data_IF_242712785636
#
_entry.id   IF_242712785636
#
_cell.length_a   1.000
_cell.length_b   1.000
_cell.length_c   1.000
_cell.angle_alpha   90.00
_cell.angle_beta   90.00
_cell.angle_gamma   90.00
#
_symmetry.space_group_name_H-M   'P 1'
#
loop_
_entity.id
_entity.type
_entity.pdbx_description
1 polymer ?
#
# COMPACT_ATOMS: atom_id res chain seq x y z
N UNK A 1 1.07 -50.90 -18.45
CA UNK A 1 -0.13 -50.00 -17.74
C UNK A 1 0.66 -49.02 -16.72
N UNK A 2 0.92 -47.85 -17.49
CA UNK A 2 2.13 -46.75 -17.14
C UNK A 2 1.30 -45.48 -16.90
N UNK A 3 0.72 -45.30 -15.38
CA UNK A 3 -0.25 -44.26 -15.10
C UNK A 3 0.48 -42.89 -14.64
N UNK A 4 1.24 -42.40 -15.91
CA UNK A 4 1.99 -41.20 -15.70
C UNK A 4 0.86 -40.39 -14.58
N UNK A 5 1.26 -40.15 -13.66
CA UNK A 5 0.77 -38.82 -12.37
C UNK A 5 1.32 -37.67 -13.27
N UNK A 6 0.04 -37.10 -13.79
CA UNK A 6 0.38 -35.52 -14.24
C UNK A 6 0.15 -35.09 -12.55
N UNK A 7 1.50 -35.04 -11.97
CA UNK A 7 1.25 -33.77 -10.76
C UNK A 7 0.66 -32.48 -11.51
N UNK A 8 -0.46 -32.22 -11.52
CA UNK A 8 -1.53 -31.03 -11.82
C UNK A 8 -0.60 -29.87 -10.11
N UNK A 9 0.66 -29.08 -10.95
CA UNK A 9 0.92 -27.97 -9.23
C UNK A 9 -0.03 -27.03 -9.63
N UNK A 10 -1.33 -27.19 -8.73
CA UNK A 10 -2.19 -26.26 -8.77
C UNK A 10 -1.56 -25.08 -8.04
N UNK A 11 -0.55 -23.75 -8.79
CA UNK A 11 -0.51 -22.63 -8.07
C UNK A 11 -1.51 -22.29 -7.12
N UNK A 12 -1.94 -22.12 -6.10
CA UNK A 12 -2.88 -21.53 -5.00
C UNK A 12 -2.25 -19.80 -4.88
N UNK A 13 -2.81 -18.84 -6.12
CA UNK A 13 -2.60 -17.67 -6.13
C UNK A 13 -3.30 -17.30 -4.71
N UNK A 14 -2.73 -17.10 -4.02
CA UNK A 14 -3.73 -16.08 -2.36
C UNK A 14 -3.05 -14.75 -2.86
N UNK A 15 -4.92 -14.44 -2.90
CA UNK A 15 -4.56 -12.53 -2.97
C UNK A 15 -3.74 -12.19 -1.56
N UNK A 16 -2.60 -11.49 -1.91
CA UNK A 16 -2.28 -10.46 -0.69
C UNK A 16 -3.13 -9.35 -0.34
N UNK A 17 -3.42 -9.27 0.43
CA UNK A 17 -4.30 -8.79 1.25
C UNK A 17 -3.85 -7.49 1.82
N UNK A 18 -3.45 -6.46 1.38
CA UNK A 18 -2.43 -5.34 1.85
C UNK A 18 -3.75 -4.22 2.64
N UNK A 19 -3.30 -4.59 4.06
CA UNK A 19 -4.20 -3.61 5.21
C UNK A 19 -3.29 -2.66 5.76
N UNK A 20 -3.86 -1.73 6.19
CA UNK A 20 -2.93 -0.56 6.66
C UNK A 20 -2.95 -1.06 8.29
N UNK A 21 -1.66 -1.19 8.61
CA UNK A 21 -0.99 -1.23 10.12
C UNK A 21 -1.14 -0.27 10.84
N UNK A 22 -1.60 -0.17 11.97
CA UNK A 22 -1.42 0.77 13.49
C UNK A 22 -0.14 0.37 13.91
N UNK A 23 0.95 1.76 13.98
CA UNK A 23 1.35 1.45 14.65
C UNK A 23 1.60 2.45 15.89
N UNK A 24 1.71 1.81 17.34
CA UNK A 24 1.10 2.71 18.66
C UNK A 24 2.79 3.19 18.59
N UNK A 25 3.38 4.39 18.74
CA UNK A 25 4.36 5.06 19.21
C UNK A 25 4.65 5.06 20.55
N UNK A 26 5.91 3.98 20.41
CA UNK A 26 6.02 3.70 21.96
C UNK A 26 5.52 2.21 22.49
N UNK A 27 4.87 1.88 21.75
CA UNK A 27 4.11 0.60 22.19
C UNK A 27 3.61 1.35 23.39
N UNK A 28 3.53 0.53 24.25
CA UNK A 28 3.02 -0.07 25.72
C UNK A 28 3.71 1.75 26.74
N UNK A 29 4.72 2.25 26.36
CA UNK A 29 5.08 3.48 26.89
C UNK A 29 3.94 5.00 26.38
N UNK A 30 4.25 4.97 24.97
CA UNK A 30 3.03 5.85 24.40
C UNK A 30 4.30 6.55 24.18
N UNK A 31 3.64 8.00 23.81
CA UNK A 31 4.66 9.32 23.43
C UNK A 31 4.96 10.20 24.75
N UNK A 32 5.90 9.67 25.22
CA UNK A 32 6.74 10.02 26.54
C UNK A 32 7.89 10.36 26.75
N UNK A 33 8.38 11.42 27.68
CA UNK A 33 10.01 12.01 27.81
C UNK A 33 10.80 10.64 27.77
N UNK A 34 12.04 10.94 27.49
CA UNK A 34 13.24 9.90 27.94
C UNK A 34 13.08 8.30 27.16
N UNK A 35 12.48 8.24 26.03
CA UNK A 35 12.47 7.36 25.74
C UNK A 35 12.99 7.32 23.81
N UNK A 36 13.62 5.79 23.61
CA UNK A 36 14.51 6.20 22.33
C UNK A 36 13.83 5.49 21.29
N UNK A 37 12.56 6.57 20.90
CA UNK A 37 11.98 6.21 19.18
C UNK A 37 12.52 6.08 18.16
N UNK A 38 14.09 5.84 18.38
CA UNK A 38 14.79 5.72 17.04
C UNK A 38 14.67 4.00 17.03
N UNK A 39 15.60 3.44 18.33
CA UNK A 39 15.51 1.94 18.54
C UNK A 39 13.87 1.40 18.24
N UNK A 40 13.13 2.26 19.25
CA UNK A 40 11.99 1.56 18.56
C UNK A 40 11.76 1.73 17.02
N UNK A 41 11.70 2.52 16.27
CA UNK A 41 11.91 2.74 14.99
C UNK A 41 12.40 1.57 14.35
N UNK A 42 12.93 1.04 14.91
CA UNK A 42 14.14 -0.21 14.08
C UNK A 42 13.38 -1.27 13.97
N UNK A 43 13.74 -1.87 12.64
CA UNK A 43 13.24 -3.11 12.27
C UNK A 43 11.85 -3.12 11.99
N UNK A 44 11.12 -2.02 11.93
CA UNK A 44 9.88 -1.96 11.24
C UNK A 44 9.61 -1.40 10.19
N UNK A 45 8.82 -1.83 9.68
CA UNK A 45 8.37 -1.32 8.32
C UNK A 45 7.08 -1.02 7.26
N UNK A 46 7.42 0.83 7.72
CA UNK A 46 6.57 1.50 7.42
C UNK A 46 6.27 1.62 6.07
N UNK A 47 4.78 1.49 5.40
CA UNK A 47 4.60 1.54 4.58
C UNK A 47 3.38 2.82 4.23
N UNK A 48 3.07 3.16 2.95
CA UNK A 48 2.06 4.03 2.41
C UNK A 48 0.90 3.40 2.94
N UNK A 49 -0.48 4.01 3.37
CA UNK A 49 -1.57 3.35 4.03
C UNK A 49 -1.41 3.14 5.64
N UNK A 50 -0.58 2.93 6.26
CA UNK A 50 0.03 2.60 7.42
C UNK A 50 -0.03 3.76 8.16
N UNK A 51 -0.85 3.80 9.62
CA UNK A 51 -1.05 4.91 11.02
C UNK A 51 -0.07 5.06 11.95
N UNK A 52 0.42 5.65 12.03
CA UNK A 52 1.13 6.28 13.73
C UNK A 52 0.28 6.59 14.97
N UNK A 53 0.31 6.00 15.52
CA UNK A 53 -0.89 6.51 16.56
C UNK A 53 -0.26 7.17 17.84
N UNK A 54 -0.14 8.18 18.15
CA UNK A 54 0.73 8.64 19.06
C UNK A 54 -0.30 9.03 20.69
N UNK A 55 0.03 8.23 21.61
CA UNK A 55 -1.13 8.14 22.86
C UNK A 55 -0.40 8.85 24.01
N UNK A 56 -1.16 9.74 24.62
CA UNK A 56 -0.28 10.63 25.67
C UNK A 56 -1.31 11.62 26.74
N UNK A 57 -1.23 12.12 28.14
CA UNK A 57 -2.22 12.50 28.49
C UNK A 57 -2.34 13.95 27.70
N UNK A 58 -3.56 14.31 27.77
CA UNK A 58 -4.07 15.32 27.16
C UNK A 58 -3.29 16.62 27.88
N UNK A 59 -2.70 17.59 27.24
CA UNK A 59 -2.05 18.90 27.50
C UNK A 59 -0.91 18.80 27.91
N UNK A 60 -0.44 17.35 27.97
CA UNK A 60 1.04 17.19 28.50
C UNK A 60 1.74 17.35 27.54
N UNK A 61 1.59 16.82 26.43
CA UNK A 61 2.50 16.83 25.19
C UNK A 61 1.66 17.34 23.74
N UNK A 62 2.46 17.34 22.96
CA UNK A 62 1.85 17.34 21.53
C UNK A 62 3.04 16.89 20.41
N UNK A 63 1.67 16.88 19.55
CA UNK A 63 2.52 16.24 17.83
C UNK A 63 2.76 17.08 16.93
N UNK A 64 4.14 17.31 16.52
CA UNK A 64 4.24 18.04 15.12
C UNK A 64 5.01 17.29 13.81
N UNK A 65 4.55 17.63 12.96
CA UNK A 65 5.45 17.32 11.76
C UNK A 65 6.33 18.19 11.47
N UNK A 66 7.68 17.61 11.72
CA UNK A 66 8.20 18.83 10.87
C UNK A 66 9.39 18.17 9.61
N UNK A 67 9.89 18.89 9.34
CA UNK A 67 11.53 18.67 8.21
C UNK A 67 12.69 18.01 8.75
N UNK A 68 13.29 17.83 8.47
CA UNK A 68 15.15 17.33 9.22
C UNK A 68 15.28 18.78 9.56
N UNK A 69 15.29 19.48 9.22
CA UNK A 69 16.14 20.84 9.70
C UNK A 69 15.45 21.14 11.15
N UNK A 70 13.96 20.65 11.29
CA UNK A 70 13.16 21.17 12.41
C UNK A 70 13.66 20.18 13.40
N UNK A 71 13.15 18.62 12.76
CA UNK A 71 13.57 17.69 13.91
C UNK A 71 14.97 17.56 14.39
N UNK A 72 16.37 17.65 13.68
CA UNK A 72 17.40 18.16 14.39
C UNK A 72 17.83 19.44 15.27
N UNK A 73 16.84 20.58 15.04
CA UNK A 73 17.07 21.80 16.13
C UNK A 73 16.09 21.80 16.99
N UNK A 74 15.42 20.90 16.92
CA UNK A 74 13.73 21.00 17.70
C UNK A 74 12.90 22.39 17.19
N UNK A 75 12.83 22.81 15.80
CA UNK A 75 11.97 23.89 15.32
C UNK A 75 10.76 23.53 15.53
N UNK A 76 9.56 23.80 16.01
CA UNK A 76 8.34 23.85 16.11
C UNK A 76 7.62 25.11 15.48
N UNK A 77 6.61 24.58 14.46
CA UNK A 77 5.72 25.65 13.83
C UNK A 77 5.04 25.87 14.75
N UNK A 78 4.26 27.15 14.17
CA UNK A 78 2.69 27.84 15.21
C UNK A 78 2.51 26.05 15.83
N UNK A 79 1.77 26.76 17.17
CA UNK A 79 0.59 25.94 17.73
C UNK A 79 -0.16 25.48 17.44
N UNK A 80 -1.08 26.08 16.37
CA UNK A 80 -2.53 26.10 15.82
C UNK A 80 -2.17 24.69 14.39
N UNK A 81 -0.67 24.16 14.27
CA UNK A 81 -0.97 23.07 13.70
C UNK A 81 -0.34 22.30 14.76
N UNK A 82 -0.59 22.30 15.81
CA UNK A 82 0.15 20.89 16.89
C UNK A 82 -1.19 20.16 16.46
N UNK A 83 -0.93 19.19 16.58
CA UNK A 83 -1.79 17.99 17.10
C UNK A 83 -1.81 17.84 18.71
N UNK A 84 -3.20 17.22 19.59
CA UNK A 84 -3.11 17.87 20.77
C UNK A 84 -4.43 17.17 21.70
N UNK A 85 -4.96 16.06 20.66
CA UNK A 85 -5.88 14.97 21.57
C UNK A 85 -5.44 14.15 22.47
N UNK A 86 -4.02 13.92 22.53
CA UNK A 86 -3.68 12.63 23.61
C UNK A 86 -4.22 11.54 22.41
N UNK A 87 -4.64 11.31 21.32
CA UNK A 87 -4.48 10.12 20.83
C UNK A 87 -4.84 10.22 19.33
N UNK A 88 -3.70 11.02 18.52
CA UNK A 88 -3.75 11.72 17.39
C UNK A 88 -2.93 10.61 16.97
N UNK A 89 -3.99 10.20 15.38
CA UNK A 89 -3.67 9.38 14.41
C UNK A 89 -3.35 10.29 13.20
N UNK A 90 -1.79 9.41 12.38
CA UNK A 90 -0.90 10.24 11.27
C UNK A 90 -1.41 9.09 10.17
N UNK A 91 -2.03 8.97 9.60
CA UNK A 91 -1.70 8.21 8.15
C UNK A 91 -0.54 8.56 7.15
N UNK A 92 0.14 7.59 6.76
CA UNK A 92 1.52 8.21 6.18
C UNK A 92 1.12 7.79 4.91
N UNK A 93 0.39 9.11 4.40
CA UNK A 93 0.11 8.78 3.05
C UNK A 93 1.48 9.19 1.72
N UNK A 94 2.14 9.37 1.84
CA UNK A 94 3.57 9.66 0.71
C UNK A 94 5.16 8.45 1.48
N UNK A 95 5.24 7.87 0.40
CA UNK A 95 6.86 7.46 0.79
C UNK A 95 7.85 8.51 1.72
N UNK A 96 9.14 8.09 2.01
CA UNK A 96 9.98 8.83 2.22
C UNK A 96 10.05 9.34 3.90
N UNK A 97 10.97 10.03 3.92
CA UNK A 97 11.69 10.24 4.99
C UNK A 97 10.24 11.16 6.07
N UNK A 98 9.40 10.83 7.38
CA UNK A 98 9.19 11.59 8.15
C UNK A 98 9.55 12.01 9.40
N UNK A 99 9.40 12.95 9.64
CA UNK A 99 9.86 13.50 11.32
C UNK A 99 8.99 14.18 12.17
N UNK A 100 8.88 13.49 13.51
CA UNK A 100 7.86 14.42 14.18
C UNK A 100 8.69 14.36 15.88
N UNK A 101 8.19 15.32 16.08
CA UNK A 101 8.71 15.99 17.80
C UNK A 101 7.32 16.80 18.61
N UNK A 102 7.42 16.52 19.78
CA UNK A 102 7.10 17.56 20.58
C UNK A 102 7.53 18.60 21.25
N UNK A 103 6.55 19.92 21.01
CA UNK A 103 7.02 21.21 20.86
C UNK A 103 6.63 21.62 22.39
N UNK A 104 6.57 20.52 23.25
CA UNK A 104 6.31 21.54 24.51
C UNK A 104 8.06 21.26 25.42
N UNK A 105 8.23 22.73 26.04
CA UNK A 105 9.14 23.35 26.42
C UNK A 105 11.00 22.55 25.95
N UNK A 106 11.30 21.46 26.52
CA UNK A 106 12.66 20.79 26.20
C UNK A 106 12.37 19.98 25.96
N UNK A 107 11.20 19.17 26.08
CA UNK A 107 10.33 17.26 25.22
C UNK A 107 11.29 17.12 24.05
N UNK A 108 11.37 17.81 23.41
CA UNK A 108 12.60 17.43 21.85
C UNK A 108 13.59 17.49 22.14
N UNK A 109 14.21 18.83 22.65
CA UNK A 109 15.60 18.72 22.70
C UNK A 109 16.61 18.13 23.92
N UNK A 110 16.02 18.00 24.96
CA UNK A 110 16.62 17.47 26.01
C UNK A 110 15.87 16.38 26.86
N UNK A 111 15.02 16.12 26.12
CA UNK A 111 14.24 14.40 26.46
C UNK A 111 14.37 13.22 25.43
N UNK A 112 14.53 13.75 24.31
CA UNK A 112 14.42 13.03 23.14
C UNK A 112 12.92 12.65 22.47
N UNK A 113 12.07 13.63 22.92
CA UNK A 113 10.75 13.09 22.78
C UNK A 113 10.45 13.68 21.06
N UNK A 114 11.40 12.69 19.93
CA UNK A 114 11.14 13.13 18.68
C UNK A 114 10.89 11.56 17.93
N UNK A 115 10.78 11.17 16.95
CA UNK A 115 10.89 10.21 16.00
C UNK A 115 11.01 10.38 14.61
N UNK A 116 11.78 9.89 13.41
CA UNK A 116 12.19 9.96 12.65
C UNK A 116 11.69 8.17 11.67
N UNK A 117 11.03 7.91 10.65
CA UNK A 117 11.20 7.04 10.38
C UNK A 117 10.79 7.42 8.61
N UNK A 118 11.48 6.12 7.84
CA UNK A 118 11.07 6.16 6.60
C UNK A 118 10.11 5.44 6.36
N UNK A 119 9.50 5.92 5.02
CA UNK A 119 8.27 5.28 4.56
C UNK A 119 8.21 4.28 3.27
N UNK A 120 8.15 3.64 3.15
CA UNK A 120 8.38 2.90 1.82
C UNK A 120 6.88 2.86 1.06
N UNK A 121 7.08 3.06 -0.21
CA UNK A 121 5.90 3.23 -0.95
C UNK A 121 5.08 1.72 -0.88
N UNK A 122 3.79 1.39 -1.24
CA UNK A 122 3.04 0.57 -1.18
C UNK A 122 3.45 -0.21 -2.39
N UNK A 123 3.65 -1.66 -2.11
CA UNK A 123 3.75 -2.55 -2.95
C UNK A 123 2.35 -2.72 -4.30
N UNK A 124 2.57 -2.51 -5.25
CA UNK A 124 1.32 -3.00 -6.13
C UNK A 124 1.23 -4.28 -5.76
N UNK A 125 -0.50 -4.67 -5.60
CA UNK A 125 -0.47 -5.82 -6.06
C UNK A 125 -0.07 -7.00 -7.12
N UNK A 126 0.49 -7.99 -6.67
CA UNK A 126 1.36 -8.89 -8.10
C UNK A 126 -0.04 -9.20 -9.08
N UNK A 127 0.00 -8.56 -10.25
CA UNK A 127 -0.81 -8.50 -11.76
C UNK A 127 -0.77 -9.57 -12.13
N UNK A 128 -1.58 -10.63 -12.30
CA UNK A 128 -1.76 -11.78 -12.67
C UNK A 128 -1.24 -11.51 -14.24
N UNK A 129 -0.12 -12.58 -14.87
CA UNK A 129 0.65 -12.41 -16.30
C UNK A 129 -0.70 -12.56 -17.13
N UNK A 130 -0.60 -12.12 -18.20
CA UNK A 130 -1.73 -12.34 -19.11
C UNK A 130 -1.33 -13.98 -19.58
N UNK A 131 -2.18 -14.83 -20.17
CA UNK A 131 -1.69 -16.21 -20.47
C UNK A 131 -1.52 -16.28 -21.56
N UNK A 132 -0.51 -17.08 -22.02
CA UNK A 132 -0.06 -17.37 -23.28
C UNK A 132 -0.91 -17.38 -24.40
N UNK A 133 -1.40 -17.04 -25.67
CA UNK A 133 -2.02 -17.37 -26.32
C UNK A 133 -1.49 -18.81 -27.17
N UNK A 134 -2.36 -19.28 -27.70
CA UNK A 134 -2.12 -20.59 -28.36
C UNK A 134 -1.71 -20.45 -29.93
N UNK A 135 -0.46 -20.79 -30.58
CA UNK A 135 0.45 -20.85 -31.00
C UNK A 135 -0.92 -21.45 -32.68
N UNK A 136 -1.17 -20.20 -33.76
CA UNK A 136 -1.67 -21.35 -34.69
C UNK A 136 -1.08 -22.42 -35.46
N UNK A 137 -1.23 -23.52 -35.72
CA UNK A 137 -0.52 -24.86 -36.20
C UNK A 137 -0.31 -24.61 -38.14
N UNK A 138 0.06 -24.74 -38.56
CA UNK A 138 0.79 -24.39 -40.01
C UNK A 138 -0.34 -25.86 -40.69
N UNK A 139 -0.66 -25.41 -41.85
CA UNK A 139 -1.35 -26.27 -42.83
C UNK A 139 -1.13 -25.66 -44.01
N UNK A 140 -0.46 -25.82 -45.27
CA UNK A 140 -0.85 -25.84 -46.07
C UNK A 140 -0.69 -26.83 -47.50
N UNK A 141 -1.09 -26.72 -48.63
CA UNK A 141 -2.24 -26.15 -49.65
C UNK A 141 -3.09 -26.46 -50.39
N UNK A 142 -3.91 -25.69 -51.30
CA UNK A 142 -4.13 -25.81 -52.09
C UNK A 142 -5.13 -24.41 -52.75
N UNK A 143 -4.66 -24.35 -54.32
CA UNK A 143 -4.96 -23.01 -55.08
C UNK A 143 -6.77 -22.93 -55.42
N UNK A 144 -7.39 -22.14 -55.56
CA UNK A 144 -7.00 -21.09 -56.80
C UNK A 144 -7.98 -19.55 -56.85
N UNK A 145 -7.34 -18.89 -57.78
CA UNK A 145 -8.07 -17.28 -58.19
C UNK A 145 -9.41 -17.28 -58.26
N UNK A 146 -9.58 -15.98 -58.10
CA UNK A 146 -10.43 -14.78 -59.14
C UNK A 146 -10.58 -13.47 -57.97
N UNK A 147 -10.45 -12.47 -58.58
CA UNK A 147 -10.51 -10.76 -58.21
C UNK A 147 -11.64 -10.22 -57.75
N UNK A 148 -11.23 -9.20 -57.42
CA UNK A 148 -12.58 -7.53 -57.46
C UNK A 148 -12.30 -7.50 -55.65
N UNK A 149 -11.00 -6.69 -55.66
CA UNK A 149 -11.50 -4.94 -55.96
C UNK A 149 -12.95 -4.28 -54.55
N UNK A 150 -12.07 -3.21 -53.92
CA UNK A 150 -12.93 -2.48 -53.61
C UNK A 150 -13.61 -2.15 -51.61
N UNK A 151 -13.23 -1.31 -50.63
CA UNK A 151 -13.58 -0.23 -50.38
C UNK A 151 -14.40 -0.30 -48.96
N UNK A 152 -14.11 -0.04 -48.19
CA UNK A 152 -14.85 0.88 -47.09
C UNK A 152 -15.10 0.65 -45.58
N UNK A 153 -13.95 0.76 -44.61
CA UNK A 153 -14.10 0.86 -43.04
C UNK A 153 -15.81 1.48 -42.74
N UNK A 154 -16.77 0.38 -42.03
CA UNK A 154 -17.75 0.68 -41.25
C UNK A 154 -17.50 0.54 -39.81
N UNK A 155 -17.28 0.47 -38.99
CA UNK A 155 -17.58 0.27 -37.87
C UNK A 155 -18.92 0.67 -37.16
N UNK A 156 -19.80 -0.69 -36.73
CA UNK A 156 -20.87 -0.63 -35.74
C UNK A 156 -20.70 -1.76 -34.22
N UNK A 157 -21.33 -1.42 -33.68
CA UNK A 157 -21.29 -2.72 -32.64
C UNK A 157 -21.99 -3.29 -32.56
N UNK A 158 -22.34 -4.28 -32.51
CA UNK A 158 -23.29 -5.22 -30.90
C UNK A 158 -23.28 -6.92 -30.98
N UNK A 159 -23.18 -6.98 -29.51
CA UNK A 159 -24.03 -8.15 -29.02
C UNK A 159 -23.86 -9.38 -29.62
N UNK A 160 -23.44 -10.38 -28.81
CA UNK A 160 -23.71 -11.42 -28.83
C UNK A 160 -24.10 -11.92 -27.24
N UNK A 161 -25.36 -12.17 -27.05
CA UNK A 161 -25.66 -12.56 -25.58
C UNK A 161 -25.76 -14.48 -25.73
N UNK A 162 -26.72 -14.96 -24.62
CA UNK A 162 -27.06 -16.05 -24.64
C UNK A 162 -26.10 -17.24 -23.61
N UNK A 163 -26.42 -18.33 -22.77
CA UNK A 163 -28.13 -18.31 -22.33
C UNK A 163 -27.26 -19.75 -21.27
N UNK A 164 -28.33 -19.79 -20.44
CA UNK A 164 -29.68 -20.11 -19.82
C UNK A 164 -29.82 -20.73 -18.53
N UNK A 165 -30.92 -19.91 -17.77
CA UNK A 165 -31.42 -20.91 -16.50
C UNK A 165 -31.96 -22.39 -16.41
N UNK A 166 -31.69 -22.73 -15.56
CA UNK A 166 -32.76 -23.65 -14.64
C UNK A 166 -31.89 -24.14 -13.31
N UNK A 167 -32.90 -24.79 -12.20
CA UNK A 167 -34.49 -25.42 -11.92
C UNK A 167 -34.46 -25.11 -9.87
N UNK A 168 -35.67 -24.38 -9.82
CA UNK A 168 -36.16 -24.50 -8.22
C UNK A 168 -35.95 -25.68 -7.11
N UNK A 169 -36.38 -25.28 -6.18
CA UNK A 169 -36.84 -26.15 -5.01
C UNK A 169 -36.00 -26.45 -3.73
N UNK A 170 -36.15 -26.44 -2.61
CA UNK A 170 -37.76 -25.87 -2.35
C UNK A 170 -37.84 -24.63 -0.51
#
# INVERSE_FOLDING_TARGET
>A
MAFKHVFIILAIISPVMVSAKDFIVGDEKGWTLNFDYQAWAQGKDFRVGDRLVFKYPVGVHNVFKVNGTGFQNCIKPPLSEALTSGNDTIILATPGRKWYICGVARHCAAASMKLFINVNADSPAPTMAPSPSPSPSQSMPYANSAYGSIRNVLHPAMVVLVALVSIFGA
#
